data_IF_086328549940
#
_entry.id   IF_086328549940
#
_cell.length_a   1.000
_cell.length_b   1.000
_cell.length_c   1.000
_cell.angle_alpha   90.00
_cell.angle_beta   90.00
_cell.angle_gamma   90.00
#
_symmetry.space_group_name_H-M   'P 1'
#
loop_
_entity.id
_entity.type
_entity.pdbx_description
1 polymer ?
#
# COMPACT_ATOMS: atom_id res chain seq x y z
N UNK A 1 -29.73 2.16 11.66
CA UNK A 1 -28.61 1.41 12.28
C UNK A 1 -27.62 2.67 12.30
N UNK A 2 -27.39 2.24 13.85
CA UNK A 2 -26.32 3.22 14.16
C UNK A 2 -24.90 2.93 13.65
N UNK A 3 -23.81 3.49 13.12
CA UNK A 3 -22.70 3.13 12.60
C UNK A 3 -21.67 2.73 13.70
N UNK A 4 -21.26 1.26 13.80
CA UNK A 4 -20.54 0.81 14.85
C UNK A 4 -18.79 1.36 14.21
N UNK A 5 -18.46 2.06 15.35
CA UNK A 5 -17.17 2.70 14.91
C UNK A 5 -16.46 1.82 15.83
N UNK A 6 -15.36 1.39 15.75
CA UNK A 6 -14.04 0.43 16.53
C UNK A 6 -13.68 1.55 17.70
N UNK A 7 -13.46 1.36 18.99
CA UNK A 7 -12.56 1.92 19.93
C UNK A 7 -11.16 2.20 19.49
N UNK A 8 -10.72 3.63 19.05
CA UNK A 8 -9.75 3.20 18.84
C UNK A 8 -9.04 3.77 20.76
N UNK A 9 -7.75 2.89 20.81
CA UNK A 9 -7.20 2.86 22.11
C UNK A 9 -5.71 3.00 22.20
N UNK A 10 -5.37 4.00 22.09
CA UNK A 10 -3.90 4.78 21.93
C UNK A 10 -3.02 5.47 23.01
N UNK A 11 -2.37 4.22 23.21
CA UNK A 11 -0.53 4.55 24.30
C UNK A 11 0.20 5.09 23.43
N UNK A 12 1.01 6.26 23.86
CA UNK A 12 2.36 6.51 23.32
C UNK A 12 2.16 6.53 21.35
N UNK A 13 1.24 6.95 20.71
CA UNK A 13 1.15 6.42 19.27
C UNK A 13 2.03 7.26 18.19
N UNK A 14 2.92 8.20 18.85
CA UNK A 14 3.87 8.78 17.40
C UNK A 14 5.34 8.30 17.90
N UNK A 15 6.02 7.71 17.02
CA UNK A 15 7.14 7.87 16.91
C UNK A 15 8.17 8.51 15.76
N UNK A 16 9.36 9.05 16.20
CA UNK A 16 9.81 9.84 15.06
C UNK A 16 10.44 8.71 13.84
N UNK A 17 9.75 9.59 12.63
CA UNK A 17 9.64 8.69 11.11
C UNK A 17 11.37 8.52 11.38
N UNK A 18 11.81 9.81 11.35
CA UNK A 18 13.24 9.48 11.09
C UNK A 18 14.06 10.55 11.96
N UNK A 19 15.30 9.86 11.99
CA UNK A 19 16.50 10.37 12.89
C UNK A 19 17.56 11.50 12.25
N UNK A 20 17.47 12.63 13.23
CA UNK A 20 19.33 12.78 12.91
C UNK A 20 20.76 12.09 12.56
N UNK A 21 21.22 11.79 11.64
CA UNK A 21 22.92 11.15 11.65
C UNK A 21 23.60 12.25 11.52
N UNK A 22 24.82 11.83 11.46
CA UNK A 22 26.32 12.29 10.64
C UNK A 22 26.69 11.55 9.91
N UNK A 23 27.09 11.77 8.71
CA UNK A 23 27.85 11.15 7.63
C UNK A 23 29.06 11.77 7.08
N UNK A 24 29.49 11.10 6.08
CA UNK A 24 30.92 11.54 5.73
C UNK A 24 30.71 11.93 4.59
N UNK A 25 30.58 12.62 3.82
CA UNK A 25 30.57 13.00 2.23
C UNK A 25 31.98 12.60 1.15
N UNK A 26 31.78 12.74 -0.16
CA UNK A 26 32.94 12.50 -1.06
C UNK A 26 34.41 13.02 -0.75
N UNK A 27 33.98 14.04 -0.34
CA UNK A 27 35.38 15.32 0.00
C UNK A 27 35.69 14.81 1.71
N UNK A 28 34.83 13.92 2.01
CA UNK A 28 35.55 13.45 3.64
C UNK A 28 35.02 14.72 4.99
N UNK A 29 34.10 15.67 4.02
CA UNK A 29 33.44 16.78 5.08
C UNK A 29 32.27 16.00 5.70
N UNK A 30 32.08 16.33 7.28
CA UNK A 30 31.15 16.16 7.82
C UNK A 30 29.58 16.74 7.75
N UNK A 31 28.86 15.82 7.18
CA UNK A 31 27.29 16.68 6.65
C UNK A 31 26.05 15.93 7.83
N UNK A 32 25.29 16.60 8.17
CA UNK A 32 24.24 16.34 8.44
C UNK A 32 23.13 16.17 7.60
N UNK A 33 22.33 14.75 8.09
CA UNK A 33 21.27 14.21 7.09
C UNK A 33 20.16 13.51 8.20
N UNK A 34 18.97 13.04 7.52
CA UNK A 34 17.98 12.41 7.74
C UNK A 34 17.75 10.62 7.46
N UNK A 35 17.67 9.73 8.36
CA UNK A 35 17.34 8.40 8.09
C UNK A 35 16.15 8.10 8.26
N UNK A 36 15.84 7.43 7.42
CA UNK A 36 13.99 6.82 8.23
C UNK A 36 15.15 6.24 9.43
N UNK A 37 13.78 5.67 10.10
CA UNK A 37 13.21 4.75 11.33
C UNK A 37 13.23 3.36 10.88
N UNK A 38 13.52 2.42 11.02
CA UNK A 38 13.08 0.77 10.89
C UNK A 38 12.38 0.32 12.09
N UNK A 39 11.40 0.32 12.79
CA UNK A 39 10.84 -0.52 14.11
C UNK A 39 9.78 -1.81 13.85
N UNK A 40 9.85 -2.80 14.36
CA UNK A 40 9.09 -3.98 14.60
C UNK A 40 7.96 -3.51 15.09
N UNK A 41 6.54 -3.90 14.50
CA UNK A 41 5.35 -3.70 14.84
C UNK A 41 4.97 -5.13 14.67
N UNK A 42 4.62 -5.97 16.33
CA UNK A 42 3.94 -6.92 16.31
C UNK A 42 2.60 -6.77 16.40
N UNK A 43 2.10 -7.45 15.07
CA UNK A 43 0.73 -7.42 15.05
C UNK A 43 -0.38 -8.43 15.54
N UNK A 44 -1.31 -8.33 16.61
CA UNK A 44 -2.14 -9.13 17.04
C UNK A 44 -3.63 -9.12 16.56
N UNK A 45 -4.41 -10.43 16.51
CA UNK A 45 -5.59 -10.64 16.41
C UNK A 45 -6.12 -11.10 18.01
N UNK A 46 -7.08 -10.81 18.63
CA UNK A 46 -7.86 -11.23 19.75
C UNK A 46 -6.32 -11.82 20.64
N UNK A 47 -5.63 -11.02 20.94
CA UNK A 47 -4.18 -11.16 21.51
C UNK A 47 -3.13 -12.32 20.91
N UNK A 48 -3.71 -12.99 19.78
CA UNK A 48 -2.94 -14.21 19.16
C UNK A 48 -1.68 -12.88 18.60
N UNK A 49 -0.81 -13.24 18.23
CA UNK A 49 0.62 -12.61 17.48
C UNK A 49 0.72 -13.23 15.89
N UNK A 50 0.38 -12.56 15.17
CA UNK A 50 0.32 -12.73 13.85
C UNK A 50 1.64 -12.55 12.61
N UNK A 51 1.94 -11.70 13.12
CA UNK A 51 3.29 -10.83 12.69
C UNK A 51 3.74 -9.61 13.09
N UNK A 52 5.53 -9.94 12.97
CA UNK A 52 5.97 -8.71 12.89
C UNK A 52 6.21 -7.96 11.90
N UNK A 53 5.40 -6.71 11.55
CA UNK A 53 6.10 -5.76 10.64
C UNK A 53 7.52 -5.07 10.95
N UNK A 54 8.28 -5.03 9.78
CA UNK A 54 9.29 -3.81 10.09
C UNK A 54 8.48 -2.39 9.37
N UNK A 55 8.37 -1.29 10.22
CA UNK A 55 7.12 -0.15 9.91
C UNK A 55 8.28 0.64 9.57
N UNK A 56 8.02 2.30 9.05
CA UNK A 56 8.35 3.14 9.53
C UNK A 56 7.60 3.95 10.61
N UNK A 57 6.58 3.22 11.19
CA UNK A 57 6.04 4.09 12.57
C UNK A 57 4.76 4.80 12.51
N UNK A 58 4.43 4.64 11.05
CA UNK A 58 3.18 5.87 10.75
C UNK A 58 2.10 5.17 10.70
N UNK A 59 1.41 5.38 11.09
CA UNK A 59 -0.38 5.03 11.66
C UNK A 59 -0.61 3.65 11.75
N UNK A 60 -0.13 3.36 12.67
CA UNK A 60 -0.28 1.90 13.30
C UNK A 60 -1.03 0.94 13.13
N UNK A 61 -2.47 1.72 13.50
CA UNK A 61 -4.01 1.33 13.70
C UNK A 61 -3.92 0.91 12.30
N UNK A 62 -4.20 1.52 11.36
CA UNK A 62 -4.29 1.30 9.82
C UNK A 62 -3.72 0.34 9.30
N UNK A 63 -2.49 0.14 9.63
CA UNK A 63 -1.52 -0.66 9.40
C UNK A 63 -1.78 -2.17 9.52
N UNK A 64 -1.92 -2.07 11.02
CA UNK A 64 -2.64 -3.34 11.38
C UNK A 64 -3.56 -3.93 11.03
N UNK A 65 -4.94 -3.20 10.89
CA UNK A 65 -6.34 -3.71 10.40
C UNK A 65 -6.20 -3.67 9.29
N UNK A 66 -5.31 -3.04 8.38
CA UNK A 66 -5.51 -3.36 6.91
C UNK A 66 -4.29 -4.46 6.65
N UNK A 67 -3.28 -4.74 6.84
CA UNK A 67 -2.89 -5.68 6.89
C UNK A 67 -3.73 -7.29 7.26
N UNK A 68 -4.23 -7.25 8.71
CA UNK A 68 -5.43 -8.37 8.61
C UNK A 68 -6.53 -8.52 7.82
N UNK A 69 -6.85 -7.68 7.33
CA UNK A 69 -8.16 -7.54 6.19
C UNK A 69 -7.57 -8.07 4.88
N UNK A 70 -6.33 -7.77 4.58
CA UNK A 70 -6.03 -7.89 3.29
C UNK A 70 -5.45 -10.01 3.29
N UNK A 71 -4.60 -10.01 4.51
CA UNK A 71 -5.01 -11.44 4.31
C UNK A 71 -6.22 -12.37 4.65
N UNK A 72 -7.01 -11.77 5.19
CA UNK A 72 -8.46 -12.45 5.02
C UNK A 72 -8.74 -13.29 6.48
N UNK A 73 -8.21 -12.52 7.57
CA UNK A 73 -8.35 -12.84 8.94
C UNK A 73 -9.44 -11.92 9.46
N UNK A 74 -10.10 -11.20 8.95
CA UNK A 74 -11.24 -10.61 9.12
C UNK A 74 -11.77 -9.66 7.82
N UNK A 75 -12.88 -9.86 8.18
CA UNK A 75 -13.77 -9.45 6.78
C UNK A 75 -14.96 -8.50 7.24
N UNK A 76 -15.29 -8.08 8.92
CA UNK A 76 -16.54 -7.27 9.25
C UNK A 76 -15.50 -6.39 10.22
N UNK A 77 -16.30 -5.09 9.48
CA UNK A 77 -16.07 -3.89 10.35
C UNK A 77 -16.48 -4.13 11.53
N UNK A 78 -17.81 -4.49 11.57
CA UNK A 78 -18.85 -4.34 12.42
C UNK A 78 -18.80 -4.55 13.51
N UNK A 79 -18.19 -6.21 13.29
CA UNK A 79 -17.44 -6.88 14.05
C UNK A 79 -16.02 -6.52 14.95
N UNK A 80 -15.89 -5.28 14.80
CA UNK A 80 -14.93 -4.84 15.34
C UNK A 80 -14.40 -4.17 16.44
N UNK A 81 -14.39 -4.49 17.91
CA UNK A 81 -14.61 -4.01 18.88
C UNK A 81 -13.26 -2.74 19.31
N UNK A 82 -12.51 -2.91 19.29
CA UNK A 82 -11.00 -1.84 19.37
C UNK A 82 -10.06 -2.46 18.31
N UNK A 83 -8.97 -1.13 18.54
CA UNK A 83 -7.92 -1.69 18.32
C UNK A 83 -6.96 -0.72 19.30
N UNK A 84 -5.64 -1.20 19.27
CA UNK A 84 -5.26 -0.59 20.27
C UNK A 84 -3.68 -1.14 19.77
N UNK A 85 -3.06 0.38 20.32
CA UNK A 85 -1.77 0.42 19.84
C UNK A 85 -0.77 1.25 21.01
N UNK A 86 0.49 0.52 21.10
CA UNK A 86 1.50 0.19 22.19
C UNK A 86 3.16 0.63 21.56
N UNK A 87 3.91 1.72 21.64
CA UNK A 87 4.75 1.76 20.88
C UNK A 87 5.53 1.40 22.22
N UNK A 88 5.87 1.29 23.57
CA UNK A 88 6.80 1.07 24.54
C UNK A 88 7.11 -0.42 24.52
N UNK A 89 5.77 -1.09 23.94
CA UNK A 89 6.19 -2.74 23.45
C UNK A 89 5.94 -2.91 22.15
N UNK A 90 5.78 -1.82 21.38
CA UNK A 90 6.24 -2.16 19.88
C UNK A 90 4.91 -3.02 19.35
N UNK A 91 3.60 -2.70 20.02
CA UNK A 91 2.71 -3.59 19.24
C UNK A 91 1.62 -3.51 19.01
N UNK A 92 0.22 -4.34 17.57
CA UNK A 92 -0.84 -2.99 17.89
C UNK A 92 -1.61 -4.34 17.64
N UNK A 93 -2.89 -4.86 18.73
CA UNK A 93 -3.58 -5.46 18.49
C UNK A 93 -5.03 -4.91 17.98
N UNK A 94 -5.52 -5.69 17.34
CA UNK A 94 -6.97 -5.87 16.64
C UNK A 94 -7.88 -7.07 17.37
N UNK A 95 -8.68 -6.49 18.20
CA UNK A 95 -9.91 -7.01 18.98
C UNK A 95 -11.19 -7.04 18.28
N UNK A 96 -11.51 -8.47 17.86
CA UNK A 96 -13.14 -8.52 17.20
C UNK A 96 -14.08 -9.83 17.60
N UNK A 97 -15.15 -9.77 17.43
CA UNK A 97 -16.23 -10.92 17.51
C UNK A 97 -16.16 -11.67 16.55
N UNK A 98 -15.54 -11.80 15.45
CA UNK A 98 -14.99 -12.43 14.25
C UNK A 98 -14.54 -13.83 14.59
N UNK A 99 -15.48 -14.58 14.38
CA UNK A 99 -14.96 -16.26 14.31
C UNK A 99 -13.53 -16.36 13.77
N UNK A 100 -12.60 -16.64 14.70
CA UNK A 100 -11.04 -17.18 14.18
C UNK A 100 -10.79 -18.84 14.30
N UNK A 101 -12.11 -19.41 14.25
CA UNK A 101 -11.45 -20.98 13.99
C UNK A 101 -10.54 -21.32 13.24
N UNK A 102 -10.43 -20.75 12.23
CA UNK A 102 -9.52 -21.40 11.13
C UNK A 102 -8.29 -21.08 11.36
N UNK A 103 -7.98 -19.90 12.48
CA UNK A 103 -6.50 -18.79 12.86
C UNK A 103 -5.33 -19.75 12.43
N UNK A 104 -5.52 -20.99 13.03
CA UNK A 104 -5.00 -22.35 13.25
C UNK A 104 -4.02 -22.74 12.06
N UNK A 105 -5.03 -23.13 11.25
CA UNK A 105 -4.84 -23.48 9.52
C UNK A 105 -4.14 -22.81 8.64
N UNK A 106 -4.50 -21.22 8.82
CA UNK A 106 -4.49 -19.69 7.70
C UNK A 106 -3.00 -19.60 8.70
N UNK A 107 -2.45 -19.44 9.77
CA UNK A 107 -1.02 -19.27 10.25
C UNK A 107 -0.24 -20.80 9.74
N UNK A 108 -0.61 -22.32 9.81
CA UNK A 108 0.39 -23.13 9.49
C UNK A 108 0.40 -22.59 7.67
N UNK A 109 -0.57 -22.56 6.96
CA UNK A 109 0.05 -21.98 5.38
C UNK A 109 0.44 -20.65 5.40
N UNK A 110 2.28 -20.60 5.64
CA UNK A 110 2.40 -19.64 5.50
C UNK A 110 3.72 -19.85 4.59
N UNK A 111 3.66 -18.97 3.11
CA UNK A 111 4.64 -17.82 2.33
C UNK A 111 5.01 -16.83 2.34
N UNK A 112 6.29 -16.92 2.22
CA UNK A 112 7.77 -15.87 2.40
C UNK A 112 7.36 -15.22 0.91
N UNK A 113 7.19 -14.50 0.33
CA UNK A 113 7.08 -13.82 -0.54
C UNK A 113 8.18 -12.89 -0.76
N UNK A 114 9.17 -13.38 -2.26
CA UNK A 114 10.49 -12.53 -3.05
C UNK A 114 10.28 -10.81 -1.76
N UNK A 115 9.20 -10.19 -1.77
CA UNK A 115 9.05 -8.98 -1.51
C UNK A 115 9.91 -8.32 -0.08
N UNK A 116 10.60 -9.15 0.24
CA UNK A 116 11.90 -8.82 1.29
C UNK A 116 11.11 -9.34 3.17
N UNK A 117 10.61 -10.88 2.84
CA UNK A 117 10.08 -10.96 3.98
C UNK A 117 8.98 -10.62 5.13
N UNK A 118 8.80 -9.51 4.51
CA UNK A 118 7.12 -8.55 5.10
C UNK A 118 6.04 -8.88 4.02
N UNK A 119 6.41 -9.61 2.95
CA UNK A 119 5.64 -9.93 2.04
C UNK A 119 5.19 -11.24 2.53
N UNK A 120 4.99 -11.31 4.07
CA UNK A 120 4.57 -13.37 3.88
C UNK A 120 3.14 -13.01 3.81
N UNK A 121 2.49 -14.22 3.41
CA UNK A 121 1.09 -14.09 2.46
C UNK A 121 0.41 -15.59 3.60
N UNK A 122 -0.47 -15.20 3.99
CA UNK A 122 -1.06 -16.83 5.13
C UNK A 122 -2.48 -17.79 3.82
N UNK A 123 -2.90 -18.67 3.86
CA UNK A 123 -3.64 -19.81 3.71
C UNK A 123 -4.90 -18.36 3.14
N UNK A 124 -5.38 -17.87 3.35
CA UNK A 124 -6.76 -16.68 3.32
C UNK A 124 -6.05 -15.58 2.18
N UNK A 125 -5.14 -15.72 1.71
CA UNK A 125 -4.97 -14.38 1.03
C UNK A 125 -5.22 -14.62 -0.41
N UNK A 126 -5.43 -15.56 -0.89
CA UNK A 126 -6.22 -16.16 -2.56
C UNK A 126 -7.58 -16.51 -2.67
N UNK A 127 -8.09 -16.14 -1.37
CA UNK A 127 -9.48 -16.47 -1.36
C UNK A 127 -10.24 -15.40 -2.10
N UNK A 128 -11.67 -15.55 -2.26
CA UNK A 128 -12.44 -14.73 -3.25
C UNK A 128 -12.03 -14.10 -4.28
N UNK A 129 -10.60 -14.29 -4.90
CA UNK A 129 -10.02 -13.28 -5.90
C UNK A 129 -10.42 -13.71 -7.52
N UNK A 130 -11.32 -14.85 -7.45
CA UNK A 130 -12.05 -15.01 -8.88
C UNK A 130 -13.60 -14.64 -8.47
N UNK A 131 -14.19 -14.02 -7.49
CA UNK A 131 -14.96 -13.36 -7.13
C UNK A 131 -14.87 -11.91 -7.36
N UNK A 132 -13.66 -11.31 -7.51
CA UNK A 132 -13.33 -9.63 -7.93
C UNK A 132 -13.73 -9.36 -8.86
N UNK A 133 -15.00 -8.10 -8.85
CA UNK A 133 -15.08 -7.90 -10.11
C UNK A 133 -14.97 -6.45 -10.29
N UNK A 134 -14.05 -5.83 -10.96
CA UNK A 134 -13.34 -4.16 -10.86
C UNK A 134 -14.08 -3.80 -11.98
N UNK A 135 -14.97 -2.15 -11.83
CA UNK A 135 -15.18 -1.37 -12.97
C UNK A 135 -14.50 -1.08 -13.66
N UNK A 136 -14.32 -1.18 -14.93
CA UNK A 136 -13.69 -0.69 -16.20
C UNK A 136 -14.07 0.82 -16.25
N UNK A 137 -12.69 1.82 -15.34
CA UNK A 137 -12.97 2.94 -15.30
C UNK A 137 -11.60 3.33 -16.71
N UNK A 138 -12.38 4.69 -17.80
CA UNK A 138 -11.84 5.32 -18.49
C UNK A 138 -11.25 6.33 -18.13
N UNK A 139 -9.78 6.94 -18.73
CA UNK A 139 -8.77 8.03 -18.05
C UNK A 139 -8.14 8.85 -19.11
N UNK A 140 -8.07 9.87 -19.22
CA UNK A 140 -7.24 10.78 -19.82
C UNK A 140 -5.55 10.66 -19.60
N UNK A 141 -4.84 10.45 -20.82
CA UNK A 141 -3.53 10.80 -20.48
C UNK A 141 -3.14 11.53 -20.05
N UNK A 142 -3.87 13.07 -20.13
CA UNK A 142 -3.38 14.27 -19.92
C UNK A 142 -3.54 14.11 -17.94
N UNK A 143 -4.61 13.28 -18.10
CA UNK A 143 -4.74 13.29 -16.49
C UNK A 143 -3.38 12.73 -15.43
N UNK A 144 -3.19 11.15 -16.07
CA UNK A 144 -1.90 10.65 -15.69
C UNK A 144 -0.58 11.69 -15.86
N UNK A 145 -0.60 12.56 -16.50
CA UNK A 145 0.67 13.29 -16.88
C UNK A 145 0.27 14.28 -15.24
N UNK A 146 -1.05 15.01 -15.03
CA UNK A 146 -0.96 15.65 -13.90
C UNK A 146 -1.04 14.64 -12.61
N UNK A 147 -1.33 13.99 -12.19
CA UNK A 147 -1.52 13.38 -11.39
C UNK A 147 -0.30 12.76 -11.15
N UNK A 148 1.16 12.08 -11.70
CA UNK A 148 2.61 12.19 -11.98
C UNK A 148 3.28 13.79 -10.95
N UNK A 149 2.60 14.95 -11.83
CA UNK A 149 2.88 15.79 -11.68
C UNK A 149 2.83 16.39 -10.18
N UNK A 150 1.56 16.02 -9.76
CA UNK A 150 0.58 16.65 -8.15
C UNK A 150 1.85 15.60 -7.10
N UNK A 151 2.10 14.04 -7.51
CA UNK A 151 2.36 13.03 -6.41
C UNK A 151 3.86 13.62 -6.39
N UNK A 152 4.65 14.73 -7.08
CA UNK A 152 5.75 14.92 -7.01
C UNK A 152 5.81 15.71 -5.67
N UNK A 153 5.09 16.20 -5.31
CA UNK A 153 4.86 17.36 -4.25
C UNK A 153 4.89 16.33 -2.80
N UNK A 154 4.01 15.30 -3.02
CA UNK A 154 3.78 14.59 -1.52
C UNK A 154 4.71 13.28 -0.87
N UNK A 155 6.19 13.71 -1.68
CA UNK A 155 7.37 12.94 -1.28
C UNK A 155 8.26 13.75 0.03
N UNK A 156 7.90 13.89 1.30
CA UNK A 156 8.39 15.31 1.85
C UNK A 156 9.26 13.55 2.58
N UNK A 157 9.28 12.67 3.40
CA UNK A 157 9.99 11.75 3.91
C UNK A 157 10.92 11.05 2.94
N UNK A 158 10.48 11.06 1.83
CA UNK A 158 11.56 10.42 0.99
C UNK A 158 12.59 11.33 0.40
N UNK A 159 12.24 12.51 0.03
CA UNK A 159 13.20 13.96 0.04
C UNK A 159 13.77 14.38 1.34
N UNK A 160 13.43 13.94 2.32
CA UNK A 160 14.19 14.18 3.57
C UNK A 160 15.28 13.12 3.80
N UNK A 161 14.72 11.89 3.73
CA UNK A 161 15.78 10.59 4.32
C UNK A 161 16.13 9.73 3.45
N UNK A 162 15.35 9.65 2.38
CA UNK A 162 15.20 8.69 1.77
C UNK A 162 14.74 6.88 2.01
N UNK A 163 14.78 6.35 1.35
CA UNK A 163 15.13 4.77 1.71
C UNK A 163 13.63 4.32 1.92
N UNK A 164 12.49 5.32 1.73
CA UNK A 164 10.94 4.65 2.06
C UNK A 164 10.37 4.67 0.60
N UNK A 165 9.27 3.95 0.50
CA UNK A 165 8.34 3.71 -0.06
C UNK A 165 7.02 4.40 -0.36
N UNK A 166 6.51 5.87 -1.19
CA UNK A 166 4.97 5.56 -1.58
C UNK A 166 4.12 5.42 -1.85
N UNK A 167 2.68 5.00 -1.50
CA UNK A 167 2.26 4.78 -2.27
C UNK A 167 1.01 5.96 -2.18
N UNK A 168 0.07 5.89 -2.75
CA UNK A 168 -1.01 6.59 -3.01
C UNK A 168 -2.31 6.47 -3.38
N UNK A 169 -3.68 7.16 -2.91
CA UNK A 169 -5.00 6.67 -3.16
C UNK A 169 -5.17 7.93 -3.96
N UNK A 170 -5.54 7.81 -5.08
CA UNK A 170 -5.63 8.93 -5.91
C UNK A 170 -7.39 9.08 -6.66
N UNK A 171 -8.06 10.28 -6.82
CA UNK A 171 -8.90 10.67 -7.47
C UNK A 171 -8.73 11.32 -8.50
N UNK A 172 -9.34 10.52 -9.93
CA UNK A 172 -8.68 11.29 -10.84
C UNK A 172 -6.55 12.00 -10.84
N UNK A 173 -6.54 12.96 -11.35
CA UNK A 173 -4.71 13.86 -10.40
C UNK A 173 -5.02 14.28 -9.01
N UNK A 174 -6.05 14.18 -8.13
CA UNK A 174 -6.06 14.21 -6.77
C UNK A 174 -5.40 13.14 -6.01
N UNK A 175 -4.75 13.06 -5.36
CA UNK A 175 -4.40 12.43 -4.20
C UNK A 175 -4.63 12.25 -3.18
N UNK A 176 -5.43 11.82 -2.75
CA UNK A 176 -6.69 11.64 -1.53
C UNK A 176 -6.17 11.33 -0.50
N UNK A 177 -4.87 10.09 -0.41
CA UNK A 177 -4.34 10.08 0.81
C UNK A 177 -3.11 9.54 0.46
N UNK A 178 -2.18 9.78 1.33
CA UNK A 178 -0.45 9.14 0.69
C UNK A 178 -0.11 8.36 2.21
N UNK A 179 0.96 7.32 1.96
CA UNK A 179 1.25 7.17 2.85
C UNK A 179 3.16 6.62 2.52
N UNK A 180 4.24 6.85 3.55
CA UNK A 180 5.49 5.88 3.04
C UNK A 180 5.79 5.38 4.23
N UNK A 181 6.04 4.57 4.11
CA UNK A 181 6.99 3.52 5.11
C UNK A 181 7.82 3.12 3.97
N UNK A 182 8.85 2.26 4.92
CA UNK A 182 10.36 1.36 4.30
C UNK A 182 10.08 0.22 3.65
N UNK A 183 8.37 -0.33 3.79
CA UNK A 183 7.95 -1.64 3.01
C UNK A 183 7.00 -0.84 2.55
N UNK A 184 6.96 -1.16 1.05
CA UNK A 184 5.74 -0.97 0.04
C UNK A 184 4.71 -1.69 0.25
N UNK A 185 4.90 -3.06 0.65
CA UNK A 185 3.63 -3.71 1.75
C UNK A 185 2.32 -3.13 2.51
N UNK A 186 3.62 -2.97 3.31
CA UNK A 186 2.78 -1.58 4.33
C UNK A 186 1.95 -0.64 3.89
N UNK A 187 2.95 -0.02 3.40
CA UNK A 187 2.25 1.47 2.44
C UNK A 187 1.11 1.15 2.03
N UNK A 188 0.57 0.37 1.39
CA UNK A 188 -0.24 -0.54 0.71
C UNK A 188 -1.55 -0.97 2.46
N UNK A 189 -1.07 -2.04 2.46
CA UNK A 189 -2.14 -2.55 3.53
C UNK A 189 -2.63 -0.80 4.77
N UNK A 190 -1.64 0.06 4.98
CA UNK A 190 -1.76 1.04 5.86
C UNK A 190 -3.28 1.56 4.98
N UNK A 191 -3.04 1.84 3.43
CA UNK A 191 -3.97 2.78 3.06
C UNK A 191 -5.47 1.73 2.64
N UNK A 192 -5.00 0.30 2.63
CA UNK A 192 -6.39 -0.52 2.95
C UNK A 192 -6.81 -0.33 4.38
N UNK A 193 -6.50 -0.47 5.33
CA UNK A 193 -6.90 0.06 6.68
C UNK A 193 -7.46 1.42 7.10
N UNK A 194 -7.08 2.69 6.17
CA UNK A 194 -7.56 3.67 6.23
C UNK A 194 -9.19 3.86 5.50
N UNK A 195 -9.06 3.08 4.38
CA UNK A 195 -10.36 3.01 3.44
C UNK A 195 -11.16 2.07 4.21
N UNK A 196 -10.66 1.23 5.02
CA UNK A 196 -12.33 0.68 5.47
C UNK A 196 -12.30 1.34 6.70
N UNK A 197 -11.72 2.09 7.75
CA UNK A 197 -11.95 2.89 8.70
C UNK A 197 -13.07 3.84 7.96
N UNK A 198 -12.81 4.48 6.88
CA UNK A 198 -13.62 5.11 6.61
C UNK A 198 -14.83 5.24 5.68
N UNK A 199 -14.86 3.32 5.73
CA UNK A 199 -15.54 3.05 4.69
C UNK A 199 -15.81 3.63 2.80
N UNK A 200 -14.72 3.78 2.12
CA UNK A 200 -14.21 4.74 1.18
C UNK A 200 -14.16 3.53 0.14
N UNK A 201 -15.03 4.00 -0.94
CA UNK A 201 -15.20 2.81 -2.21
C UNK A 201 -14.02 2.79 -2.87
N UNK A 202 -13.56 2.14 -3.48
CA UNK A 202 -12.34 1.75 -4.26
C UNK A 202 -12.54 2.38 -5.96
N UNK A 203 -14.03 2.44 -6.02
CA UNK A 203 -14.20 1.87 -8.20
C UNK A 203 -14.21 3.27 -8.20
N UNK A 204 -13.96 3.96 -8.00
CA UNK A 204 -13.61 5.23 -8.57
C UNK A 204 -11.43 6.38 -8.61
N UNK A 205 -11.10 5.25 -8.18
CA UNK A 205 -10.05 5.39 -7.03
C UNK A 205 -8.74 4.95 -8.79
N UNK A 206 -7.34 5.54 -8.32
CA UNK A 206 -5.78 4.79 -9.08
C UNK A 206 -5.42 5.19 -7.55
N UNK A 207 -4.76 3.78 -7.70
CA UNK A 207 -3.22 3.04 -6.77
C UNK A 207 -2.21 3.34 -7.06
N UNK A 208 -1.81 4.30 -6.51
CA UNK A 208 0.11 4.92 -6.94
C UNK A 208 0.48 3.87 -6.43
N UNK A 209 2.10 3.95 -6.61
CA UNK A 209 3.08 3.14 -6.06
C UNK A 209 4.61 3.65 -5.94
N UNK A 210 5.14 3.81 -5.52
CA UNK A 210 6.79 3.71 -6.10
C UNK A 210 7.63 2.37 -6.22
N UNK A 211 6.68 1.42 -5.50
CA UNK A 211 7.62 0.22 -5.70
C UNK A 211 7.06 -0.69 -7.06
N UNK A 212 7.36 -1.99 -6.95
CA UNK A 212 7.02 -3.01 -8.13
C UNK A 212 6.13 -3.41 -8.26
N UNK A 213 5.02 -3.38 -9.20
CA UNK A 213 4.10 -4.13 -9.49
C UNK A 213 4.31 -5.68 -9.07
N UNK A 214 4.32 -6.45 -8.01
CA UNK A 214 4.34 -8.05 -8.43
C UNK A 214 2.79 -8.44 -7.76
N UNK A 215 2.79 -9.48 -7.79
CA UNK A 215 1.87 -10.49 -7.59
C UNK A 215 0.39 -9.87 -6.34
N UNK A 216 1.14 -9.56 -4.98
CA UNK A 216 1.23 -9.55 -4.39
C UNK A 216 0.43 -8.09 -3.90
N UNK A 217 0.72 -7.37 -4.69
CA UNK A 217 0.61 -5.78 -4.73
C UNK A 217 -0.66 -5.42 -5.80
N UNK A 218 -0.99 -6.72 -6.35
CA UNK A 218 -1.76 -6.37 -7.55
C UNK A 218 -3.08 -6.91 -6.96
N UNK A 219 -2.72 -7.86 -6.08
CA UNK A 219 -4.10 -8.70 -5.27
C UNK A 219 -4.41 -8.09 -4.15
N UNK A 220 -3.38 -7.26 -3.41
CA UNK A 220 -3.42 -6.25 -2.61
C UNK A 220 -4.66 -5.01 -2.88
N UNK A 221 -4.29 -4.21 -4.13
CA UNK A 221 -5.39 -3.27 -4.93
C UNK A 221 -6.43 -3.96 -5.09
N UNK A 222 -6.33 -4.87 -5.90
CA UNK A 222 -7.80 -5.59 -6.47
C UNK A 222 -8.83 -6.12 -5.14
N UNK A 223 -8.38 -6.37 -4.22
CA UNK A 223 -9.19 -6.34 -3.06
C UNK A 223 -9.72 -5.47 -2.07
N UNK A 224 -9.06 -4.09 -2.72
CA UNK A 224 -9.97 -2.64 -2.10
C UNK A 224 -10.61 -2.24 -2.78
N UNK A 225 -10.76 -3.26 -4.52
CA UNK A 225 -12.26 -2.35 -5.11
C UNK A 225 -11.59 -1.56 -6.37
N UNK A 226 -10.15 -1.61 -6.65
CA UNK A 226 -9.27 -0.62 -7.29
C UNK A 226 -9.11 -0.77 -8.64
N UNK A 227 -9.27 -0.34 -9.68
CA UNK A 227 -9.55 -0.83 -10.92
C UNK A 227 -7.93 -0.05 -12.03
N UNK A 228 -7.48 0.62 -11.66
CA UNK A 228 -6.17 1.36 -11.77
C UNK A 228 -5.16 1.50 -10.85
N UNK A 229 -3.74 0.48 -11.53
CA UNK A 229 -2.69 0.54 -10.71
C UNK A 229 -1.28 1.27 -11.33
N UNK A 230 -1.20 2.07 -10.77
CA UNK A 230 0.15 3.05 -11.81
C UNK A 230 1.35 3.23 -10.81
N UNK A 231 2.61 2.82 -11.25
CA UNK A 231 3.86 2.55 -10.90
C UNK A 231 4.54 3.13 -11.45
N UNK A 232 5.93 4.11 -10.61
CA UNK A 232 6.90 4.37 -10.93
C UNK A 232 8.18 3.28 -12.13
N UNK A 233 7.57 2.19 -11.19
CA UNK A 233 8.46 1.10 -11.25
C UNK A 233 8.15 0.15 -12.23
N UNK A 234 8.89 -0.96 -12.34
CA UNK A 234 8.48 -2.36 -13.22
C UNK A 234 7.48 -3.55 -12.77
N UNK A 235 6.72 -3.82 -13.81
CA UNK A 235 6.07 -5.35 -13.28
C UNK A 235 7.10 -6.36 -13.08
N UNK A 236 6.45 -7.67 -12.38
CA UNK A 236 6.52 -8.83 -12.81
C UNK A 236 5.86 -9.35 -13.72
N UNK A 237 5.99 -10.49 -14.04
CA UNK A 237 5.34 -11.65 -15.30
C UNK A 237 3.65 -11.91 -14.43
N UNK A 238 3.67 -12.33 -12.99
CA UNK A 238 2.98 -13.16 -12.34
C UNK A 238 1.72 -11.83 -11.93
N UNK A 239 2.74 -10.82 -11.61
CA UNK A 239 1.83 -9.54 -11.49
C UNK A 239 1.02 -9.03 -12.60
N UNK A 240 1.66 -9.00 -14.11
CA UNK A 240 0.76 -8.85 -14.97
C UNK A 240 0.03 -9.77 -15.51
N UNK A 241 0.02 -11.15 -15.16
CA UNK A 241 -1.39 -11.99 -15.08
C UNK A 241 -2.16 -11.92 -14.35
N UNK A 242 -2.19 -11.76 -13.10
CA UNK A 242 -2.93 -11.34 -12.03
C UNK A 242 -3.65 -10.40 -12.57
N UNK A 243 -3.10 -9.12 -12.75
CA UNK A 243 -4.01 -7.76 -13.30
C UNK A 243 -4.77 -8.36 -14.62
N UNK A 244 -4.31 -8.89 -15.94
CA UNK A 244 -5.27 -9.26 -16.73
C UNK A 244 -6.61 -10.08 -16.38
N UNK A 245 -6.18 -11.11 -15.46
CA UNK A 245 -7.28 -11.94 -14.80
C UNK A 245 -8.49 -11.14 -14.30
N UNK A 246 -7.91 -9.94 -13.27
CA UNK A 246 -8.54 -9.24 -12.86
C UNK A 246 -9.42 -7.53 -13.47
N UNK A 247 -8.82 -7.76 -14.23
CA UNK A 247 -9.29 -6.49 -15.40
C UNK A 247 -8.51 -5.19 -14.49
N UNK A 248 -7.71 -5.18 -14.08
CA UNK A 248 -6.83 -4.10 -13.38
C UNK A 248 -6.09 -3.65 -14.54
N UNK A 249 -6.16 -1.82 -14.86
CA UNK A 249 -5.60 -1.41 -15.68
C UNK A 249 -4.16 -1.07 -15.23
N UNK A 250 -3.24 -1.87 -16.07
CA UNK A 250 -1.68 -1.87 -15.31
C UNK A 250 -1.05 -0.84 -15.86
N UNK A 251 0.01 0.14 -15.18
CA UNK A 251 0.47 0.85 -15.78
C UNK A 251 1.89 1.55 -15.00
N UNK A 252 3.07 0.72 -15.73
CA UNK A 252 4.42 0.97 -15.18
C UNK A 252 5.06 1.72 -15.37
N UNK A 253 6.58 2.28 -14.92
CA UNK A 253 7.58 3.01 -15.67
C UNK A 253 7.26 4.57 -15.72
N UNK A 254 6.20 4.51 -15.11
CA UNK A 254 5.36 5.99 -15.10
C UNK A 254 6.07 7.52 -14.41
N UNK A 255 6.81 8.27 -15.13
CA UNK A 255 7.89 9.24 -14.87
C UNK A 255 7.56 10.40 -16.00
N UNK A 256 7.35 11.91 -15.70
CA UNK A 256 6.86 12.98 -16.34
C UNK A 256 5.41 12.36 -17.29
N UNK A 257 6.06 12.85 -18.57
CA UNK A 257 5.22 12.59 -19.96
C UNK A 257 5.59 10.91 -20.34
N UNK A 258 5.86 10.24 -19.70
CA UNK A 258 6.62 8.82 -20.05
C UNK A 258 5.81 7.92 -19.60
N UNK A 259 5.38 7.01 -19.86
CA UNK A 259 4.98 5.40 -18.66
C UNK A 259 4.15 4.48 -20.10
N UNK A 260 4.44 3.05 -19.79
CA UNK A 260 4.02 1.98 -20.18
C UNK A 260 2.54 1.39 -19.43
N UNK A 261 1.56 1.33 -20.97
CA UNK A 261 0.33 0.35 -19.86
C UNK A 261 0.61 -1.14 -20.60
N UNK A 262 0.66 -1.73 -19.45
CA UNK A 262 0.84 -3.65 -19.22
C UNK A 262 -0.68 -4.04 -19.86
N UNK A 263 -1.42 -3.50 -19.03
CA UNK A 263 -2.99 -4.04 -19.11
C UNK A 263 -3.75 -2.81 -19.34
N UNK A 264 -4.94 -3.07 -19.84
CA UNK A 264 -6.01 -2.07 -20.45
C UNK A 264 -6.26 -0.84 -21.01
N UNK A 265 -5.27 -1.01 -21.57
CA UNK A 265 -4.94 0.23 -22.91
C UNK A 265 -6.23 0.66 -23.10
N UNK A 266 -7.47 0.18 -23.83
CA UNK A 266 -8.84 0.16 -24.01
C UNK A 266 -9.39 1.46 -22.91
N UNK A 267 -8.81 1.39 -21.91
CA UNK A 267 -9.10 2.39 -20.89
C UNK A 267 -8.65 3.74 -20.77
N UNK A 268 -7.81 4.08 -21.67
CA UNK A 268 -7.10 5.29 -21.53
C UNK A 268 -7.36 5.95 -23.10
N UNK A 269 -8.16 6.87 -22.95
CA UNK A 269 -7.89 8.07 -23.79
C UNK A 269 -6.59 8.66 -24.01
N UNK A 270 -5.95 8.81 -25.24
CA UNK A 270 -4.42 9.29 -25.62
C UNK A 270 -4.60 10.70 -26.06
N UNK A 271 -5.88 11.80 -25.06
CA UNK A 271 -5.93 13.64 -25.67
C UNK A 271 -4.43 13.95 -25.52
N UNK A 272 -3.36 13.78 -25.11
CA UNK A 272 -1.82 14.64 -24.62
C UNK A 272 -0.80 13.72 -25.51
N UNK A 273 -1.00 13.20 -26.58
CA UNK A 273 0.32 12.37 -27.29
C UNK A 273 1.80 13.33 -27.05
N UNK A 274 2.56 13.14 -26.78
CA UNK A 274 3.85 13.93 -26.20
C UNK A 274 4.52 14.16 -27.72
N UNK A 275 4.84 14.92 -28.33
CA UNK A 275 6.29 14.92 -29.45
C UNK A 275 7.39 13.93 -29.37
N UNK A 276 7.64 13.59 -30.81
CA UNK A 276 8.27 12.19 -30.99
C UNK A 276 9.50 12.46 -30.47
N UNK A 277 10.31 12.24 -29.46
CA UNK A 277 11.96 12.25 -28.79
C UNK A 277 12.81 12.19 -30.21
N UNK A 278 13.50 13.06 -31.10
CA UNK A 278 14.18 12.52 -32.14
C UNK A 278 14.81 11.47 -31.41
N UNK A 279 15.42 10.80 -32.87
CA UNK A 279 15.98 9.57 -32.40
C UNK A 279 17.52 10.06 -31.95
N UNK A 280 17.94 9.67 -31.02
CA UNK A 280 19.25 9.06 -30.50
C UNK A 280 19.98 8.57 -31.70
N UNK A 281 20.62 9.20 -32.46
CA UNK A 281 21.91 8.63 -33.66
C UNK A 281 22.47 7.70 -32.76
#
# INVERSE_FOLDING_TARGET
MSKHYPTLIKTATDVPLTIAVKAIDENGEQVDKHIACERPLTVYLNWRPIVTLMTLGARPESLALGYLKNQGFISDLQQLESIIVDWEVSSAAIITTESIQDLEEKLAEKTVTSGCGQGTVYGGFMDGLDEINLPQRRIKQSMIYSLLKNIGEYNETYKNAGAVHGCGLCLDDQIVDFVEDVGRHNAVDTLAGEMWLKETPGEDKIFYTTGRLTSEMVIKVAKMGIPILLSRSGATQMGLELAQQMGITMIARAKGKHFLIYNGADNIEFDAIPAKRPSKK
#
